data_IF_980129331206
#
_entry.id   IF_980129331206
#
_cell.length_a   1.000
_cell.length_b   1.000
_cell.length_c   1.000
_cell.angle_alpha   90.00
_cell.angle_beta   90.00
_cell.angle_gamma   90.00
#
_symmetry.space_group_name_H-M   'P 1'
#
loop_
_entity.id
_entity.type
_entity.pdbx_description
1 polymer ?
#
# COMPACT_ATOMS: atom_id res chain seq x y z
N UNK A 1 -16.21 15.63 0.73
CA UNK A 1 -15.35 14.49 1.87
C UNK A 1 -15.46 12.80 1.12
N UNK A 2 -14.65 12.62 0.72
CA UNK A 2 -14.60 11.06 -0.24
C UNK A 2 -13.79 10.15 1.06
N UNK A 3 -14.07 8.72 1.40
CA UNK A 3 -13.74 7.90 2.19
C UNK A 3 -13.45 6.69 1.26
N UNK A 4 -12.10 6.22 1.33
CA UNK A 4 -11.73 4.89 0.41
C UNK A 4 -11.19 3.92 1.93
N UNK A 5 -12.27 2.98 1.38
CA UNK A 5 -11.78 1.37 2.39
C UNK A 5 -11.38 0.60 1.48
N UNK A 6 -10.20 -0.40 1.38
CA UNK A 6 -9.71 -0.98 1.23
C UNK A 6 -9.84 -2.39 1.97
N UNK A 7 -9.90 -3.74 1.82
CA UNK A 7 -10.21 -5.09 2.41
C UNK A 7 -9.35 -6.17 1.47
N UNK A 8 -8.28 -6.81 2.01
CA UNK A 8 -7.54 -7.77 1.28
C UNK A 8 -6.59 -8.48 2.13
N UNK A 9 -5.51 -9.57 1.21
CA UNK A 9 -4.89 -10.25 1.75
C UNK A 9 -3.56 -9.34 2.32
N UNK A 10 -2.51 -8.93 3.03
CA UNK A 10 -1.12 -8.69 3.08
C UNK A 10 -0.37 -9.59 2.57
N UNK A 11 0.37 -8.93 1.56
CA UNK A 11 1.26 -9.97 1.23
C UNK A 11 3.13 -9.36 1.20
N UNK A 12 4.30 -9.79 1.84
CA UNK A 12 5.39 -9.13 2.10
C UNK A 12 6.30 -9.46 1.34
N UNK A 13 7.31 -8.37 1.03
CA UNK A 13 7.63 -8.76 -0.57
C UNK A 13 9.17 -8.51 0.24
N UNK A 14 10.60 -9.62 0.18
CA UNK A 14 11.62 -9.52 0.43
C UNK A 14 12.55 -8.76 -1.06
N UNK A 15 12.62 -7.71 -1.75
CA UNK A 15 12.59 -7.58 -2.67
C UNK A 15 14.11 -6.24 -2.54
N UNK A 16 14.93 -6.76 -2.65
CA UNK A 16 16.21 -5.85 -2.78
C UNK A 16 16.03 -4.36 -3.65
N UNK A 17 15.35 -4.72 -4.67
CA UNK A 17 15.16 -3.68 -6.05
C UNK A 17 14.28 -2.92 -5.74
N UNK A 18 12.90 -3.42 -5.16
CA UNK A 18 12.12 -2.89 -4.58
C UNK A 18 12.05 -1.64 -3.65
N UNK A 19 12.50 -2.38 -2.38
CA UNK A 19 12.91 -1.64 -1.21
C UNK A 19 14.24 -0.10 -1.58
N UNK A 20 15.25 -0.36 -2.68
CA UNK A 20 16.02 0.22 -3.21
C UNK A 20 14.95 1.35 -4.11
N UNK A 21 14.04 1.10 -4.68
CA UNK A 21 13.55 2.01 -5.75
C UNK A 21 12.67 2.81 -4.52
N UNK A 22 11.65 2.58 -3.76
CA UNK A 22 11.02 3.22 -2.81
C UNK A 22 11.99 3.58 -2.17
N UNK A 23 13.08 4.31 -1.48
CA UNK A 23 14.03 4.75 -1.10
C UNK A 23 14.17 6.46 -2.10
N UNK A 24 14.44 6.18 -3.54
CA UNK A 24 14.85 6.66 -4.56
C UNK A 24 13.24 7.83 -5.30
N UNK A 25 12.63 7.10 -4.72
CA UNK A 25 11.11 7.87 -5.20
C UNK A 25 10.33 8.73 -4.41
N UNK A 26 10.95 8.07 -2.83
CA UNK A 26 10.14 8.92 -1.57
C UNK A 26 11.65 8.94 -0.67
N UNK A 27 12.32 9.94 -0.97
CA UNK A 27 13.26 10.41 0.06
C UNK A 27 13.25 10.25 1.37
N UNK A 28 11.99 10.33 2.16
CA UNK A 28 11.36 10.74 3.23
C UNK A 28 11.88 9.25 4.06
N UNK A 29 11.71 8.03 3.24
CA UNK A 29 11.83 6.63 3.64
C UNK A 29 12.94 6.40 3.96
N UNK A 30 14.00 6.89 3.33
CA UNK A 30 15.55 7.08 3.25
C UNK A 30 15.89 7.53 4.08
N UNK A 31 15.60 8.84 4.94
CA UNK A 31 15.78 9.32 6.02
C UNK A 31 15.15 9.15 7.45
N UNK A 32 14.12 8.09 7.23
CA UNK A 32 13.87 7.45 8.30
C UNK A 32 14.58 6.05 8.49
N UNK A 33 14.90 4.92 7.33
CA UNK A 33 15.57 4.10 7.36
C UNK A 33 16.92 3.67 6.77
N UNK A 34 17.62 4.81 6.10
CA UNK A 34 18.93 5.23 6.47
C UNK A 34 19.03 3.91 4.26
N UNK A 35 19.32 2.84 4.52
CA UNK A 35 19.88 2.03 3.46
C UNK A 35 18.72 0.46 3.31
N UNK A 36 18.50 0.32 2.16
CA UNK A 36 17.51 -0.60 1.73
C UNK A 36 17.57 -1.96 2.47
N UNK A 37 18.65 -2.60 2.86
CA UNK A 37 19.14 -3.58 3.65
C UNK A 37 18.47 -3.31 5.26
N UNK A 38 17.88 -2.39 5.65
CA UNK A 38 17.58 -2.10 7.10
C UNK A 38 16.49 -3.29 7.31
N UNK A 39 16.77 -4.21 8.87
CA UNK A 39 16.28 -5.44 8.58
C UNK A 39 14.80 -4.62 9.47
N UNK A 40 14.51 -3.78 9.62
CA UNK A 40 13.03 -3.28 10.07
C UNK A 40 12.36 -2.60 8.86
N UNK A 41 13.04 -2.19 7.74
CA UNK A 41 12.82 -1.94 6.72
C UNK A 41 11.43 -3.18 6.08
N UNK A 42 10.31 -2.87 5.94
CA UNK A 42 9.68 -4.58 4.97
C UNK A 42 8.74 -3.18 4.00
N UNK A 43 8.38 -4.30 3.23
CA UNK A 43 7.31 -3.74 2.08
C UNK A 43 6.77 -4.60 1.80
N UNK A 44 5.43 -4.16 1.33
CA UNK A 44 4.08 -5.31 1.42
C UNK A 44 2.99 -4.48 -0.03
N UNK A 45 2.50 -5.35 -0.86
CA UNK A 45 1.25 -5.08 -1.31
C UNK A 45 0.04 -5.76 -0.99
N UNK A 46 -1.26 -4.88 -1.25
CA UNK A 46 -2.60 -5.35 -0.45
C UNK A 46 -3.16 -6.26 -1.89
N UNK A 47 -3.18 -7.67 -1.79
CA UNK A 47 -4.29 -8.70 -2.65
C UNK A 47 -5.90 -7.73 -2.30
N UNK A 48 -5.77 -6.99 -3.35
CA UNK A 48 -7.42 -6.30 -3.08
C UNK A 48 -8.64 -7.03 -3.59
N UNK A 49 -9.13 -7.29 -2.78
CA UNK A 49 -10.82 -8.26 -2.38
C UNK A 49 -12.21 -7.54 -2.63
N UNK A 50 -11.85 -6.38 -1.34
CA UNK A 50 -13.14 -5.38 -2.03
C UNK A 50 -12.61 -3.62 -1.55
N UNK A 51 -13.14 -3.43 -2.17
CA UNK A 51 -12.98 -1.80 -2.25
C UNK A 51 -14.37 -1.31 -2.11
N UNK A 52 -14.93 -0.40 -0.75
CA UNK A 52 -15.77 0.28 -0.46
C UNK A 52 -15.42 2.22 -0.56
N UNK A 53 -15.96 2.71 -1.34
CA UNK A 53 -15.59 4.12 -1.47
C UNK A 53 -17.61 4.78 -0.79
N UNK A 54 -17.17 6.04 -0.28
CA UNK A 54 -18.37 6.91 0.42
C UNK A 54 -18.35 8.19 -0.41
N UNK A 55 -19.11 8.67 -1.06
CA UNK A 55 -19.38 10.17 -0.77
C UNK A 55 -20.21 10.78 -0.47
N UNK A 56 -20.76 12.15 0.08
CA UNK A 56 -22.03 12.44 0.68
C UNK A 56 -23.33 12.73 -0.56
N UNK A 57 -22.68 12.72 -1.93
CA UNK A 57 -23.42 12.85 -2.93
C UNK A 57 -24.63 11.72 -3.21
N UNK A 58 -23.47 10.38 -3.39
CA UNK A 58 -23.96 9.34 -4.19
C UNK A 58 -23.56 8.10 -3.04
N UNK A 59 -23.58 8.18 -2.10
CA UNK A 59 -23.39 7.33 -0.84
C UNK A 59 -22.27 6.34 -1.06
N UNK A 60 -22.46 5.16 -0.14
CA UNK A 60 -21.35 4.18 -0.08
C UNK A 60 -21.70 3.06 -1.34
N UNK A 61 -20.78 3.16 -2.28
CA UNK A 61 -20.78 1.89 -3.17
C UNK A 61 -19.60 0.89 -2.75
N UNK A 62 -19.70 -0.69 -3.41
CA UNK A 62 -18.57 -1.66 -2.71
C UNK A 62 -18.55 -2.21 -4.33
N UNK A 63 -17.24 -2.79 -4.53
CA UNK A 63 -16.38 -3.63 -5.27
C UNK A 63 -16.09 -4.94 -5.13
N UNK A 64 -15.98 -5.96 -5.38
CA UNK A 64 -15.69 -7.08 -5.58
C UNK A 64 -14.58 -7.28 -6.31
N UNK A 65 -12.98 -7.34 -6.33
CA UNK A 65 -12.47 -7.79 -7.02
C UNK A 65 -12.24 -9.46 -7.27
N UNK A 66 -12.93 -10.06 -8.94
CA UNK A 66 -12.66 -11.16 -9.14
C UNK A 66 -11.16 -11.43 -9.33
N UNK A 67 -10.03 -11.91 -8.49
CA UNK A 67 -8.97 -12.02 -9.46
C UNK A 67 -8.63 -13.34 -10.03
#
# INVERSE_FOLDING_TARGET
>A
MNVLSINGKINFVDDLSLKTRAMEEYPAIKELYKFPENPIFEIFYVDIETVKTFDFEHGAKEYTLSN
#
